data_IF_438551804236
#
_entry.id   IF_438551804236
#
_cell.length_a   1.000
_cell.length_b   1.000
_cell.length_c   1.000
_cell.angle_alpha   90.00
_cell.angle_beta   90.00
_cell.angle_gamma   90.00
#
_symmetry.space_group_name_H-M   'P 1'
#
loop_
_entity.id
_entity.type
_entity.pdbx_description
1 polymer ?
#
# COMPACT_ATOMS: atom_id res chain seq x y z
N UNK A 1 8.36 -5.16 -15.46
CA UNK A 1 6.99 -3.97 -16.25
C UNK A 1 8.19 -3.45 -17.68
N UNK A 2 7.85 -3.32 -18.57
CA UNK A 2 8.72 -2.82 -19.49
C UNK A 2 9.38 -1.12 -19.52
N UNK A 3 10.10 -0.71 -20.32
CA UNK A 3 10.74 0.75 -20.00
C UNK A 3 9.53 1.91 -20.27
N UNK A 4 8.72 1.65 -21.17
CA UNK A 4 7.61 2.71 -21.37
C UNK A 4 6.86 2.97 -20.17
N UNK A 5 6.32 1.99 -19.41
CA UNK A 5 5.82 1.75 -18.12
C UNK A 5 6.41 2.13 -17.57
N UNK A 6 7.42 2.22 -16.92
CA UNK A 6 8.46 2.63 -15.92
C UNK A 6 9.05 3.59 -15.81
N UNK A 7 8.46 4.82 -17.46
CA UNK A 7 8.98 6.15 -17.14
C UNK A 7 7.69 6.84 -16.86
N UNK A 8 6.52 5.59 -17.76
CA UNK A 8 5.91 6.87 -17.53
C UNK A 8 5.14 6.61 -15.70
N UNK A 9 5.20 5.67 -15.34
CA UNK A 9 5.06 5.94 -13.32
C UNK A 9 6.43 6.76 -12.75
N UNK A 10 7.68 6.80 -13.43
CA UNK A 10 8.43 7.87 -12.79
C UNK A 10 7.87 9.18 -12.83
N UNK A 11 7.21 9.40 -14.54
CA UNK A 11 6.68 10.66 -14.77
C UNK A 11 5.46 11.43 -13.33
N UNK A 12 4.65 10.76 -13.22
CA UNK A 12 3.60 10.70 -12.50
C UNK A 12 4.39 10.92 -10.59
N UNK A 13 5.03 10.28 -10.50
CA UNK A 13 5.83 10.14 -9.03
C UNK A 13 6.49 11.66 -8.95
N UNK A 14 7.20 11.97 -10.02
CA UNK A 14 8.17 13.18 -9.58
C UNK A 14 7.08 14.39 -9.55
N UNK A 15 6.19 14.33 -10.60
CA UNK A 15 4.93 15.12 -10.07
C UNK A 15 4.30 15.03 -8.86
N UNK A 16 4.32 14.20 -8.13
CA UNK A 16 3.26 14.33 -6.66
C UNK A 16 4.21 13.92 -5.68
N UNK A 17 5.01 13.13 -5.52
CA UNK A 17 6.02 13.27 -4.79
C UNK A 17 7.27 13.74 -4.47
N UNK A 18 7.99 14.04 -3.27
CA UNK A 18 9.47 14.18 -3.83
C UNK A 18 10.15 13.19 -3.44
N UNK A 19 11.66 13.59 -4.67
CA UNK A 19 12.31 12.16 -4.83
C UNK A 19 12.63 11.08 -3.88
N UNK A 20 12.99 11.38 -2.50
CA UNK A 20 13.21 10.81 -1.27
C UNK A 20 11.77 10.13 -0.72
N UNK A 21 10.67 10.54 -1.12
CA UNK A 21 9.95 9.04 -0.95
C UNK A 21 9.05 7.82 -1.57
N UNK A 22 10.35 7.84 -2.38
CA UNK A 22 10.32 6.44 -3.38
C UNK A 22 11.56 6.15 -3.47
N UNK A 23 11.48 4.53 -3.96
CA UNK A 23 12.56 4.39 -4.71
C UNK A 23 12.57 2.84 -5.81
N UNK A 24 12.79 2.96 -6.55
CA UNK A 24 13.09 1.90 -7.61
C UNK A 24 14.29 1.10 -7.29
N UNK A 25 13.80 -0.46 -7.60
CA UNK A 25 15.26 -1.53 -7.36
C UNK A 25 14.77 -2.25 -8.63
N UNK A 26 15.86 -2.25 -9.43
CA UNK A 26 15.91 -3.86 -10.28
C UNK A 26 14.49 -3.71 -11.03
N UNK A 27 13.71 -2.62 -11.57
CA UNK A 27 12.61 -1.84 -12.40
C UNK A 27 12.22 -2.99 -13.90
N UNK A 28 13.67 -3.89 -14.31
CA UNK A 28 13.08 -4.24 -15.37
C UNK A 28 13.34 -5.96 -15.24
N UNK A 29 14.02 -6.22 -13.87
CA UNK A 29 14.42 -7.88 -13.91
C UNK A 29 12.80 -8.47 -12.67
N UNK A 30 12.84 -9.81 -12.72
CA UNK A 30 11.60 -10.21 -12.24
C UNK A 30 11.89 -9.75 -10.49
N UNK A 31 12.89 -9.52 -10.14
CA UNK A 31 13.40 -8.62 -8.83
C UNK A 31 12.56 -7.50 -8.28
N UNK A 32 11.86 -6.82 -9.40
CA UNK A 32 11.46 -5.56 -9.60
C UNK A 32 10.49 -5.36 -8.13
N UNK A 33 11.21 -3.89 -7.92
CA UNK A 33 9.88 -3.20 -6.49
C UNK A 33 10.42 -2.59 -6.54
N UNK A 34 9.88 -1.56 -5.87
CA UNK A 34 9.50 -0.02 -5.27
C UNK A 34 9.59 0.57 -3.97
N UNK A 35 9.97 0.99 -2.95
CA UNK A 35 10.17 1.33 -2.17
C UNK A 35 9.15 2.84 -1.35
N UNK A 36 8.32 2.85 -1.03
CA UNK A 36 7.42 4.44 -0.31
C UNK A 36 7.67 4.72 0.95
N UNK A 37 7.94 5.79 1.66
CA UNK A 37 7.71 6.47 2.42
C UNK A 37 5.96 7.22 2.11
N UNK A 38 5.22 6.73 3.55
CA UNK A 38 3.99 7.20 3.29
C UNK A 38 4.19 8.11 5.20
N UNK A 39 3.86 9.54 5.35
CA UNK A 39 3.30 9.67 6.26
C UNK A 39 1.97 9.98 6.29
N UNK A 40 1.43 9.31 7.77
CA UNK A 40 -0.14 9.88 8.36
C UNK A 40 -0.08 11.49 8.77
N UNK A 41 -1.09 11.81 8.51
CA UNK A 41 -0.95 13.49 9.15
C UNK A 41 -1.07 13.78 10.77
N UNK A 42 -0.43 12.97 11.41
CA UNK A 42 -0.14 12.71 12.78
C UNK A 42 1.31 12.74 12.69
N UNK A 43 2.37 12.53 11.33
CA UNK A 43 3.40 12.35 11.57
C UNK A 43 4.02 10.95 11.53
N UNK A 44 3.44 10.09 11.71
CA UNK A 44 4.02 8.47 11.71
C UNK A 44 4.15 8.17 10.21
N UNK A 45 5.92 7.79 10.01
CA UNK A 45 6.30 7.39 8.58
C UNK A 45 6.02 5.53 8.36
N UNK A 46 5.44 5.36 7.51
CA UNK A 46 5.49 3.76 7.01
C UNK A 46 6.10 3.42 5.88
N UNK A 47 6.83 2.69 6.09
CA UNK A 47 7.40 2.30 4.86
C UNK A 47 6.52 1.06 4.33
N UNK A 48 6.18 1.47 2.28
CA UNK A 48 5.62 0.46 1.90
C UNK A 48 6.43 -0.07 0.94
N UNK A 49 6.52 -1.89 1.14
CA UNK A 49 7.30 -2.43 -0.12
C UNK A 49 6.29 -2.75 -1.22
N UNK A 50 6.45 -2.99 -2.16
CA UNK A 50 5.52 -3.06 -3.65
C UNK A 50 6.48 -3.96 -4.53
N UNK A 51 6.65 -5.59 -4.56
CA UNK A 51 6.57 -6.08 -5.80
C UNK A 51 6.03 -6.11 -7.20
N UNK A 52 6.88 -5.54 -8.03
CA UNK A 52 6.64 -4.89 -9.50
C UNK A 52 6.67 -6.17 -10.41
N UNK A 53 7.06 -7.49 -10.37
CA UNK A 53 7.19 -8.65 -11.10
C UNK A 53 5.54 -8.94 -12.07
N UNK A 54 5.03 -8.85 -11.42
CA UNK A 54 3.66 -9.22 -12.15
C UNK A 54 2.36 -7.37 -13.10
N UNK A 55 3.32 -6.79 -12.15
CA UNK A 55 2.97 -5.35 -12.47
C UNK A 55 3.40 -4.64 -14.16
N UNK A 56 1.92 -4.40 -14.93
CA UNK A 56 0.75 -3.79 -14.15
C UNK A 56 -0.33 -4.58 -14.67
N UNK A 57 -0.10 -5.55 -15.12
CA UNK A 57 -1.26 -7.07 -15.50
C UNK A 57 -2.00 -7.32 -14.15
N UNK A 58 -1.36 -7.73 -12.99
CA UNK A 58 -1.73 -7.95 -11.81
C UNK A 58 -1.71 -7.10 -10.74
N UNK A 59 -2.81 -7.05 -10.06
CA UNK A 59 -2.75 -6.23 -8.63
C UNK A 59 -1.32 -6.28 -7.88
N UNK A 60 -0.59 -5.25 -7.90
CA UNK A 60 0.77 -5.73 -7.10
C UNK A 60 0.21 -5.85 -5.65
N UNK A 61 1.25 -6.62 -4.65
CA UNK A 61 1.22 -7.05 -3.06
C UNK A 61 1.54 -5.59 -2.98
N UNK A 62 1.24 -5.21 -1.41
CA UNK A 62 1.20 -3.82 -0.75
C UNK A 62 1.52 -4.33 0.72
N UNK A 63 2.94 -4.10 1.17
CA UNK A 63 3.45 -4.41 2.68
C UNK A 63 3.68 -3.47 3.43
N UNK A 64 3.15 -3.39 4.74
CA UNK A 64 4.00 -2.32 5.61
C UNK A 64 5.13 -2.93 5.70
N UNK A 65 6.12 -2.44 5.98
CA UNK A 65 7.64 -3.52 6.04
C UNK A 65 8.02 -3.59 7.77
N UNK A 66 6.85 -3.73 8.53
CA UNK A 66 6.95 -4.42 10.01
C UNK A 66 5.35 -4.97 9.92
N UNK A 67 5.42 -5.65 11.29
CA UNK A 67 4.03 -6.35 11.53
C UNK A 67 3.06 -5.26 12.62
N UNK A 68 2.20 -5.12 11.49
CA UNK A 68 1.24 -4.08 12.48
C UNK A 68 0.23 -4.98 13.51
N UNK A 69 -0.12 -4.30 14.71
CA UNK A 69 -1.30 -4.78 15.22
C UNK A 69 -2.06 -4.02 15.43
N UNK A 70 -3.85 -4.57 16.01
CA UNK A 70 -4.81 -3.93 15.84
C UNK A 70 -5.04 -3.23 17.15
N UNK A 71 -5.87 -2.75 17.52
CA UNK A 71 -5.29 -2.48 19.65
C UNK A 71 -6.16 -3.16 20.21
N UNK A 72 -6.49 -4.14 20.10
CA UNK A 72 -6.51 -5.23 21.11
C UNK A 72 -5.22 -6.45 20.95
N UNK A 73 -4.19 -5.69 20.92
CA UNK A 73 -2.89 -6.21 20.24
C UNK A 73 -2.90 -7.44 19.66
N UNK A 74 -3.74 -7.86 18.70
CA UNK A 74 -3.78 -9.09 17.91
C UNK A 74 -3.01 -8.87 16.51
N UNK A 75 -2.21 -9.68 16.24
CA UNK A 75 -1.60 -9.38 14.91
C UNK A 75 -2.50 -9.27 13.96
N UNK A 76 -2.17 -8.55 12.71
CA UNK A 76 -3.02 -7.78 11.27
C UNK A 76 -1.95 -8.93 10.48
N UNK A 77 -1.74 -10.41 10.56
CA UNK A 77 -1.00 -10.84 9.77
C UNK A 77 -2.37 -12.42 8.90
N UNK A 78 -3.59 -11.81 9.07
CA UNK A 78 -4.16 -12.94 8.27
C UNK A 78 -5.00 -11.35 7.34
N UNK A 79 -5.62 -12.64 6.64
CA UNK A 79 -7.21 -11.86 6.13
C UNK A 79 -8.26 -11.82 6.94
N UNK A 80 -8.57 -10.10 6.75
CA UNK A 80 -9.56 -9.77 7.37
C UNK A 80 -10.16 -8.63 6.32
N UNK A 81 -11.66 -9.01 6.73
CA UNK A 81 -12.21 -8.20 5.86
C UNK A 81 -12.66 -6.87 6.49
N UNK A 82 -12.76 -7.11 7.99
CA UNK A 82 -12.81 -5.53 9.12
C UNK A 82 -11.32 -5.37 9.22
N UNK A 83 -10.67 -5.50 8.59
CA UNK A 83 -9.24 -4.14 8.73
C UNK A 83 -8.59 -4.26 7.45
N UNK A 84 -9.16 -5.16 6.54
CA UNK A 84 -8.59 -4.65 5.29
C UNK A 84 -7.56 -4.96 4.82
N UNK A 85 -6.77 -6.22 5.40
CA UNK A 85 -5.64 -7.07 5.19
C UNK A 85 -5.79 -8.41 4.64
N UNK A 86 -4.62 -8.81 3.87
CA UNK A 86 -4.31 -9.99 3.09
C UNK A 86 -3.54 -10.58 4.32
N UNK A 87 -2.94 -12.43 3.88
CA UNK A 87 -2.36 -12.69 4.40
C UNK A 87 -0.85 -12.08 4.53
N UNK A 88 0.08 -12.00 5.35
CA UNK A 88 1.19 -11.61 5.78
C UNK A 88 2.35 -12.21 5.19
N UNK A 89 3.79 -11.78 4.65
CA UNK A 89 4.92 -12.57 3.94
C UNK A 89 5.96 -11.48 5.22
N UNK A 90 7.26 -12.05 5.18
CA UNK A 90 8.07 -12.06 5.64
C UNK A 90 7.91 -11.14 7.05
N UNK A 91 7.10 -11.57 7.79
CA UNK A 91 6.32 -10.74 8.90
C UNK A 91 5.76 -9.27 8.90
N UNK A 92 5.36 -9.63 7.48
CA UNK A 92 4.99 -7.71 6.98
C UNK A 92 3.97 -8.07 6.95
N UNK A 93 3.20 -6.85 7.27
CA UNK A 93 1.26 -6.90 7.38
C UNK A 93 1.14 -6.62 6.01
N UNK A 94 0.43 -7.03 4.92
CA UNK A 94 -0.34 -6.97 3.83
C UNK A 94 -1.57 -6.20 3.88
N UNK A 95 -1.89 -5.33 3.16
CA UNK A 95 -2.82 -4.43 2.48
C UNK A 95 -3.68 -4.94 1.40
N UNK A 96 -4.70 -4.75 1.90
CA UNK A 96 -5.82 -4.72 0.64
C UNK A 96 -6.30 -3.46 0.45
N UNK A 97 -5.77 -2.96 -1.15
CA UNK A 97 -6.16 -1.90 -1.62
C UNK A 97 -6.85 -1.86 -2.76
N UNK A 98 -6.95 -2.92 -3.86
CA UNK A 98 -7.80 -2.86 -4.71
C UNK A 98 -8.75 -4.50 -4.86
N UNK A 99 -9.35 -4.07 -4.94
CA UNK A 99 -10.26 -5.46 -5.99
C UNK A 99 -9.91 -6.09 -6.91
N UNK A 100 -10.48 -7.36 -7.64
CA UNK A 100 -10.13 -7.62 -8.90
C UNK A 100 -11.17 -7.08 -9.89
N UNK A 101 -12.32 -6.86 -9.20
CA UNK A 101 -13.22 -6.12 -9.96
C UNK A 101 -12.90 -4.33 -10.23
N UNK A 102 -12.09 -4.01 -9.38
CA UNK A 102 -11.44 -2.08 -9.69
C UNK A 102 -10.49 -2.38 -10.43
N UNK A 103 -9.73 -3.08 -10.77
CA UNK A 103 -8.03 -3.28 -11.31
C UNK A 103 -8.08 -3.32 -12.86
N UNK A 104 -7.71 -2.29 -13.18
CA UNK A 104 -7.09 -2.06 -14.19
C UNK A 104 -5.58 -2.05 -14.69
N UNK A 105 -4.94 -2.36 -15.39
CA UNK A 105 -3.30 -1.92 -16.48
C UNK A 105 -3.16 -0.39 -16.03
N UNK A 106 -4.02 -0.13 -16.52
CA UNK A 106 -4.14 1.55 -16.13
C UNK A 106 -4.10 2.12 -14.69
N UNK A 107 -3.91 1.53 -13.56
CA UNK A 107 -3.92 2.09 -12.25
C UNK A 107 -2.21 2.43 -11.70
N UNK A 108 -2.31 3.19 -11.38
CA UNK A 108 -0.48 3.92 -11.48
C UNK A 108 -0.34 3.28 -9.91
N UNK A 109 0.96 3.27 -9.55
CA UNK A 109 1.65 3.11 -8.59
C UNK A 109 1.12 4.24 -7.35
N UNK A 110 0.94 5.87 -7.78
CA UNK A 110 0.40 6.52 -7.13
C UNK A 110 -0.77 6.25 -6.53
N UNK A 111 -1.83 6.14 -7.81
CA UNK A 111 -2.89 5.66 -6.94
C UNK A 111 -3.19 4.37 -5.66
N UNK A 112 -2.12 4.05 -6.25
CA UNK A 112 -1.91 3.12 -5.14
C UNK A 112 -1.54 2.78 -3.69
N UNK A 113 -0.69 4.22 -3.65
CA UNK A 113 -0.16 4.62 -2.54
C UNK A 113 -0.54 5.51 -1.65
N UNK A 114 -1.87 6.42 -2.43
CA UNK A 114 -2.60 7.32 -2.15
C UNK A 114 -3.82 6.11 -1.45
N UNK A 115 -4.52 5.01 -1.84
CA UNK A 115 -5.19 4.20 -1.04
C UNK A 115 -4.45 3.74 0.14
N UNK A 116 -3.12 3.32 0.13
CA UNK A 116 -2.57 3.18 1.21
C UNK A 116 -2.40 3.75 2.14
N UNK A 117 -2.05 5.39 1.68
CA UNK A 117 -1.61 6.00 2.63
C UNK A 117 -3.06 6.59 3.35
N UNK A 118 -4.26 6.16 3.05
CA UNK A 118 -5.44 6.31 3.60
C UNK A 118 -5.55 5.62 4.60
N UNK A 119 -5.78 3.72 4.20
CA UNK A 119 -5.33 3.01 4.91
C UNK A 119 -4.76 3.19 6.37
N UNK A 120 -3.64 3.70 6.28
CA UNK A 120 -2.71 4.20 7.12
C UNK A 120 -3.69 4.96 8.14
N UNK A 121 -4.27 5.96 7.82
CA UNK A 121 -4.98 6.70 8.25
C UNK A 121 -5.96 6.56 9.02
N UNK A 122 -6.78 5.46 8.69
CA UNK A 122 -7.96 4.74 8.97
C UNK A 122 -7.77 3.75 10.01
N UNK A 123 -6.14 3.20 10.04
CA UNK A 123 -5.36 2.51 11.14
C UNK A 123 -4.72 3.05 12.11
N UNK A 124 -4.81 4.22 11.96
CA UNK A 124 -4.12 5.09 13.11
C UNK A 124 -5.50 5.76 13.76
N UNK A 125 -6.69 5.90 13.48
CA UNK A 125 -8.15 5.59 13.63
C UNK A 125 -8.73 4.82 14.64
N UNK A 126 -8.08 3.45 14.13
CA UNK A 126 -8.87 1.99 14.52
C UNK A 126 -7.90 1.95 16.00
N UNK A 127 -6.43 2.61 15.99
CA UNK A 127 -6.30 2.11 17.07
C UNK A 127 -6.53 3.77 18.35
N UNK A 128 -7.11 4.25 17.98
CA UNK A 128 -7.82 5.55 18.98
C UNK A 128 -9.45 4.88 19.34
N UNK A 129 -10.01 5.03 18.26
CA UNK A 129 -11.19 4.38 18.77
C UNK A 129 -12.18 2.74 18.52
N UNK A 130 -10.95 2.15 18.30
CA UNK A 130 -11.12 0.84 18.25
C UNK A 130 -12.30 0.24 17.40
N UNK A 131 -12.93 1.29 16.20
CA UNK A 131 -13.62 0.66 15.60
C UNK A 131 -12.51 -0.39 14.02
N UNK A 132 -13.12 -0.60 13.38
CA UNK A 132 -12.31 -1.41 12.47
C UNK A 132 -12.48 -0.27 11.03
N UNK A 133 -11.76 -0.81 10.38
CA UNK A 133 -11.21 -0.04 8.89
C UNK A 133 -12.32 -0.10 8.23
N UNK A 134 -12.82 -1.54 7.88
CA UNK A 134 -13.84 -1.34 7.28
C UNK A 134 -15.12 -0.30 7.88
N UNK A 135 -15.56 -0.06 8.94
CA UNK A 135 -16.66 0.87 9.75
C UNK A 135 -16.01 2.25 8.82
N UNK A 136 -14.60 3.05 8.82
CA UNK A 136 -14.51 4.28 8.03
C UNK A 136 -14.70 4.11 6.66
N UNK A 137 -14.44 3.30 5.86
CA UNK A 137 -15.09 3.31 4.85
C UNK A 137 -16.09 2.97 4.45
N UNK A 138 -16.94 2.55 5.57
CA UNK A 138 -18.55 2.70 5.15
C UNK A 138 -19.10 3.94 5.65
N UNK A 139 -18.72 4.69 5.97
CA UNK A 139 -18.73 6.10 7.16
C UNK A 139 -18.54 7.29 6.55
N UNK A 140 -17.54 7.31 4.86
CA UNK A 140 -17.18 7.85 4.24
C UNK A 140 -18.56 9.11 3.61
N UNK A 141 -18.21 10.49 4.55
CA UNK A 141 -19.28 11.82 3.78
C UNK A 141 -19.06 11.77 2.75
#
# INVERSE_FOLDING_TARGET
MNAQRYQAELTILRRKLTPNLYKFTDWDKPTAHVVMAARTNRGNIYTLYIPLDGFPQDIPKVFVTKMLHAKNGALLNGPSAAMHTLPSENGWTRLCHYGYDSWTANVSLYKIYVKCRLWLEMYELHLQTGNDIDYYLNHQA
#
